data_IF_041920965048
#
_entry.id   IF_041920965048
#
_cell.length_a   1.000
_cell.length_b   1.000
_cell.length_c   1.000
_cell.angle_alpha   90.00
_cell.angle_beta   90.00
_cell.angle_gamma   90.00
#
_symmetry.space_group_name_H-M   'P 1'
#
loop_
_entity.id
_entity.type
_entity.pdbx_description
1 polymer ?
#
# COMPACT_ATOMS: atom_id res chain seq x y z
N UNK A 1 1.78 13.83 -0.23
CA UNK A 1 0.44 13.79 -1.09
C UNK A 1 0.56 14.49 -1.80
N UNK A 2 0.72 14.69 -2.71
CA UNK A 2 0.05 15.51 -3.92
C UNK A 2 -1.05 16.00 -4.05
N UNK A 3 -2.07 16.98 -3.79
CA UNK A 3 -3.28 17.13 -3.43
C UNK A 3 -4.38 17.03 -4.69
N UNK A 4 -5.37 17.02 -5.27
CA UNK A 4 -6.19 17.08 -6.51
C UNK A 4 -5.80 18.46 -7.18
N UNK A 5 -4.95 18.62 -7.98
CA UNK A 5 -4.65 20.19 -8.72
C UNK A 5 -3.35 20.32 -8.54
N UNK A 6 -2.85 20.08 -7.07
CA UNK A 6 -0.92 20.18 -7.06
C UNK A 6 -0.07 19.24 -7.71
N UNK A 7 0.84 20.17 -8.12
CA UNK A 7 1.98 19.59 -9.04
C UNK A 7 3.26 19.59 -8.47
N UNK A 8 3.94 17.72 -8.62
CA UNK A 8 5.86 17.89 -7.92
C UNK A 8 6.10 19.08 -8.41
N UNK A 9 7.38 19.65 -7.58
CA UNK A 9 7.54 20.59 -7.95
C UNK A 9 9.09 20.15 -8.79
N UNK A 10 9.15 21.11 -9.91
CA UNK A 10 9.93 21.72 -10.99
C UNK A 10 8.95 21.25 -12.61
N UNK A 11 8.01 20.81 -12.10
CA UNK A 11 7.22 20.69 -13.13
C UNK A 11 5.96 21.65 -13.73
N UNK A 12 6.73 22.57 -14.51
CA UNK A 12 6.15 23.65 -15.26
C UNK A 12 4.73 23.90 -15.43
N UNK A 13 3.45 25.15 -15.01
CA UNK A 13 1.91 24.70 -14.72
C UNK A 13 1.45 25.05 -16.26
N UNK A 14 2.41 25.44 -17.30
CA UNK A 14 1.71 25.22 -18.59
C UNK A 14 3.08 24.89 -19.85
N UNK A 15 2.27 24.73 -21.17
CA UNK A 15 3.61 24.48 -22.09
C UNK A 15 3.59 22.92 -21.85
N UNK A 16 2.82 22.03 -21.66
CA UNK A 16 3.16 20.39 -21.64
C UNK A 16 2.07 19.78 -21.67
N UNK A 17 1.81 19.39 -22.91
CA UNK A 17 1.19 17.46 -22.99
C UNK A 17 1.11 16.95 -21.83
N UNK A 18 0.48 16.19 -21.22
CA UNK A 18 0.48 15.56 -19.64
C UNK A 18 -0.72 14.23 -19.98
N UNK A 19 0.78 13.45 -19.39
CA UNK A 19 -0.20 12.04 -19.49
C UNK A 19 0.23 11.73 -18.23
N UNK A 20 -0.51 11.53 -17.27
CA UNK A 20 -0.29 10.94 -16.10
C UNK A 20 -0.33 9.15 -16.50
N UNK A 21 0.34 8.51 -15.45
CA UNK A 21 0.47 6.67 -15.61
C UNK A 21 0.56 6.49 -13.97
N UNK A 22 -0.25 5.67 -13.76
CA UNK A 22 0.14 5.08 -12.35
C UNK A 22 0.55 3.70 -12.46
N UNK A 23 1.81 3.83 -11.61
CA UNK A 23 2.18 2.68 -12.27
C UNK A 23 2.15 2.13 -10.17
N UNK A 24 1.54 0.41 -10.20
CA UNK A 24 1.49 -0.06 -8.66
C UNK A 24 2.85 -0.99 -8.73
N UNK A 25 3.68 -0.46 -7.76
CA UNK A 25 4.83 -1.24 -7.34
C UNK A 25 4.14 -2.50 -6.06
N UNK A 26 4.01 -3.86 -6.38
CA UNK A 26 4.10 -4.99 -5.55
C UNK A 26 5.09 -5.06 -4.86
N UNK A 27 6.44 -4.76 -5.32
CA UNK A 27 7.59 -5.87 -4.73
C UNK A 27 7.38 -4.46 -3.56
N UNK A 28 7.24 -3.00 -3.58
CA UNK A 28 7.88 -1.99 -2.74
C UNK A 28 6.89 -1.42 -1.94
N UNK A 29 5.46 -1.86 -2.35
CA UNK A 29 4.09 -1.48 -1.28
C UNK A 29 4.00 -0.09 -1.70
N UNK A 30 4.12 0.32 -2.65
CA UNK A 30 4.17 1.66 -3.34
C UNK A 30 3.84 1.99 -4.70
N UNK A 31 3.01 3.45 -4.93
CA UNK A 31 2.53 3.55 -5.54
C UNK A 31 3.65 5.16 -6.55
N UNK A 32 3.65 4.96 -7.62
CA UNK A 32 4.49 5.34 -8.77
C UNK A 32 3.90 6.57 -10.05
N UNK A 33 3.44 7.77 -9.55
CA UNK A 33 2.95 8.56 -10.56
C UNK A 33 4.51 9.08 -11.94
N UNK A 34 4.41 8.62 -12.71
CA UNK A 34 5.05 9.00 -13.79
C UNK A 34 4.50 10.50 -14.58
N UNK A 35 4.82 11.30 -14.82
CA UNK A 35 4.24 12.89 -15.81
C UNK A 35 5.38 12.12 -17.07
N UNK A 36 4.86 12.16 -18.21
CA UNK A 36 5.29 12.47 -18.99
C UNK A 36 4.77 13.63 -19.75
N UNK A 37 6.19 14.77 -19.64
CA UNK A 37 6.09 16.17 -20.06
C UNK A 37 6.55 16.36 -21.56
N UNK A 38 6.09 16.45 -22.47
CA UNK A 38 6.77 17.53 -23.88
C UNK A 38 6.34 18.62 -23.69
N UNK A 39 7.59 19.64 -24.45
CA UNK A 39 7.93 21.57 -24.07
C UNK A 39 7.36 21.24 -25.49
N UNK A 40 6.67 21.72 -25.76
CA UNK A 40 6.12 23.07 -27.19
C UNK A 40 5.47 23.93 -27.22
N UNK A 41 6.75 24.60 -27.55
CA UNK A 41 7.26 26.56 -27.65
C UNK A 41 7.86 26.76 -28.43
N UNK A 42 8.10 26.01 -29.60
CA UNK A 42 9.40 26.31 -30.78
C UNK A 42 10.64 26.08 -30.64
N UNK A 43 10.68 24.58 -30.21
CA UNK A 43 12.12 23.62 -30.44
C UNK A 43 11.76 22.57 -29.82
N UNK A 44 12.41 22.02 -30.89
CA UNK A 44 12.68 20.32 -31.47
C UNK A 44 11.56 19.58 -29.97
N UNK A 45 10.68 18.77 -30.19
CA UNK A 45 10.33 18.33 -29.15
C UNK A 45 11.43 17.21 -27.60
N UNK A 46 11.38 18.19 -26.81
CA UNK A 46 11.95 17.61 -25.45
C UNK A 46 10.89 16.75 -24.93
N UNK A 47 11.28 15.35 -24.55
CA UNK A 47 10.69 14.88 -23.67
C UNK A 47 11.34 14.65 -22.15
N UNK A 48 10.60 15.20 -21.29
CA UNK A 48 11.10 15.23 -19.45
C UNK A 48 9.83 14.13 -19.19
N UNK A 49 10.44 13.17 -18.48
CA UNK A 49 10.11 12.65 -17.24
C UNK A 49 9.89 12.91 -15.86
N UNK A 50 9.20 13.00 -15.15
CA UNK A 50 8.85 13.47 -13.48
C UNK A 50 8.23 12.19 -12.96
N UNK A 51 9.14 11.83 -11.82
CA UNK A 51 8.50 11.01 -11.04
C UNK A 51 8.34 11.42 -9.83
N UNK A 52 7.33 11.43 -9.34
CA UNK A 52 6.69 11.07 -7.81
C UNK A 52 6.32 9.82 -7.65
N UNK A 53 6.80 9.47 -6.11
CA UNK A 53 6.83 8.88 -5.60
C UNK A 53 6.27 8.37 -4.34
N UNK A 54 5.37 7.90 -3.76
CA UNK A 54 4.69 8.13 -2.33
C UNK A 54 4.71 6.42 -2.29
N UNK A 55 5.15 6.16 -0.94
CA UNK A 55 4.28 5.16 -0.64
C UNK A 55 2.99 4.72 -0.52
N UNK A 56 2.93 3.02 -0.69
CA UNK A 56 1.18 3.12 -0.25
C UNK A 56 1.23 3.18 1.39
N UNK A 57 -0.59 3.83 1.61
CA UNK A 57 -0.75 3.86 3.04
C UNK A 57 -0.17 2.59 3.79
N UNK A 58 0.76 1.94 4.84
CA UNK A 58 0.65 0.86 5.28
C UNK A 58 -0.56 1.16 5.88
N UNK A 59 -1.52 0.69 5.71
CA UNK A 59 -2.69 0.18 6.43
C UNK A 59 -2.71 -0.96 7.07
N UNK A 60 -2.05 -0.94 8.26
CA UNK A 60 -1.88 -1.83 9.15
C UNK A 60 -3.47 -2.32 9.30
N UNK A 61 -3.86 -2.71 8.88
CA UNK A 61 -5.29 -3.23 9.20
C UNK A 61 -5.01 -4.23 10.31
N UNK A 62 -6.16 -4.20 11.31
CA UNK A 62 -5.91 -5.05 12.44
C UNK A 62 -6.47 -6.08 12.10
N UNK A 63 -5.95 -7.50 12.09
CA UNK A 63 -6.18 -8.73 11.72
C UNK A 63 -5.35 -9.14 10.70
N UNK A 64 -5.19 -7.99 10.00
CA UNK A 64 -4.20 -8.38 8.83
C UNK A 64 -2.71 -8.63 9.35
N UNK A 65 -2.84 -10.51 9.20
CA UNK A 65 -1.41 -11.08 9.96
C UNK A 65 -0.56 -11.14 8.20
N UNK A 66 -0.70 -11.16 7.27
CA UNK A 66 -0.27 -11.93 5.96
C UNK A 66 0.41 -10.53 5.18
N UNK A 67 -0.25 -9.37 5.83
CA UNK A 67 0.84 -8.07 5.42
C UNK A 67 0.09 -8.12 3.87
N UNK A 68 -1.17 -8.44 3.74
CA UNK A 68 -1.77 -8.30 2.06
C UNK A 68 -2.64 -7.29 1.88
N UNK A 69 -3.01 -6.26 2.87
CA UNK A 69 -4.00 -5.31 2.78
C UNK A 69 -4.98 -5.87 2.74
N UNK A 70 -5.61 -7.14 3.05
CA UNK A 70 -6.90 -8.00 2.84
C UNK A 70 -7.09 -8.78 4.56
N UNK A 71 -7.82 -8.00 5.10
CA UNK A 71 -8.41 -8.91 6.47
C UNK A 71 -9.04 -10.48 5.95
N UNK A 72 -8.96 -11.66 6.01
CA UNK A 72 -9.45 -12.72 5.26
C UNK A 72 -9.18 -14.09 5.51
N UNK A 73 -9.80 -14.85 5.38
CA UNK A 73 -8.82 -16.45 5.95
C UNK A 73 -7.62 -16.98 5.77
N UNK A 74 -7.46 -16.43 4.62
CA UNK A 74 -5.65 -16.25 4.88
C UNK A 74 -4.87 -15.79 6.18
N UNK A 75 -4.98 -14.62 6.88
CA UNK A 75 -4.95 -14.53 8.14
C UNK A 75 -5.27 -15.49 9.15
N UNK A 76 -6.57 -16.08 9.26
CA UNK A 76 -6.64 -17.37 10.29
C UNK A 76 -5.28 -18.47 10.15
N UNK A 77 -4.97 -18.36 8.49
CA UNK A 77 -4.59 -19.83 8.31
C UNK A 77 -2.59 -19.67 8.21
N UNK A 78 -2.43 -18.18 8.77
CA UNK A 78 -1.09 -17.64 8.85
C UNK A 78 -1.08 -17.24 10.50
N UNK A 79 -1.92 -17.07 11.03
CA UNK A 79 -2.13 -17.23 12.73
C UNK A 79 -2.28 -19.02 13.13
N UNK A 80 -2.87 -20.35 12.81
CA UNK A 80 -2.91 -21.69 12.54
C UNK A 80 -1.80 -22.27 12.44
N UNK A 81 -0.66 -21.43 11.34
CA UNK A 81 0.47 -22.27 10.77
C UNK A 81 1.31 -21.33 12.33
N UNK A 82 1.18 -20.46 12.72
CA UNK A 82 2.04 -20.32 13.95
C UNK A 82 2.01 -20.99 14.96
N UNK A 83 0.84 -21.01 15.28
CA UNK A 83 0.46 -22.16 16.65
C UNK A 83 1.08 -23.41 16.44
N UNK A 84 0.54 -24.01 15.24
CA UNK A 84 1.30 -25.45 14.49
C UNK A 84 2.96 -25.19 14.89
N UNK A 85 3.43 -24.58 13.94
CA UNK A 85 4.81 -24.53 14.27
C UNK A 85 5.21 -24.34 15.98
N UNK A 86 5.01 -23.67 16.50
CA UNK A 86 5.54 -22.89 17.68
C UNK A 86 6.36 -21.85 17.57
N UNK A 87 5.90 -20.56 16.44
CA UNK A 87 6.88 -20.00 16.06
C UNK A 87 5.84 -18.47 16.22
N UNK A 88 5.18 -18.19 17.17
CA UNK A 88 4.15 -16.78 16.92
C UNK A 88 4.98 -15.01 16.68
N UNK A 89 4.62 -14.69 16.39
CA UNK A 89 4.66 -13.23 15.92
C UNK A 89 4.16 -12.61 16.89
N UNK A 90 4.45 -11.29 17.26
CA UNK A 90 3.51 -10.39 18.32
C UNK A 90 2.54 -9.53 17.36
N UNK A 91 3.14 -9.73 16.22
CA UNK A 91 2.22 -8.96 15.49
C UNK A 91 0.36 -10.00 15.06
N UNK A 92 0.65 -11.23 15.63
CA UNK A 92 -1.03 -11.74 15.73
C UNK A 92 -1.46 -12.17 17.24
N UNK A 93 -0.78 -11.61 18.22
CA UNK A 93 -1.26 -10.91 19.38
C UNK A 93 -2.57 -10.00 19.35
N UNK A 94 -4.06 -10.41 19.00
CA UNK A 94 -4.77 -9.64 18.99
C UNK A 94 -5.01 -8.72 19.98
N UNK A 95 -5.58 -9.64 21.10
CA UNK A 95 -5.75 -9.57 22.38
C UNK A 95 -5.22 -8.88 23.48
N UNK A 96 -3.61 -8.74 22.78
CA UNK A 96 -2.83 -7.69 23.95
C UNK A 96 -2.66 -9.23 24.94
N UNK A 97 -2.55 -9.82 24.95
CA UNK A 97 -2.82 -10.96 26.46
C UNK A 97 -1.03 -11.45 26.83
N UNK A 98 -0.64 -11.49 25.78
CA UNK A 98 0.89 -12.15 25.75
C UNK A 98 0.90 -14.12 25.32
N UNK A 99 -0.05 -14.06 24.38
CA UNK A 99 0.02 -15.76 23.58
C UNK A 99 -1.11 -15.37 22.38
N UNK A 100 -0.15 -15.97 21.66
CA UNK A 100 -0.94 -16.46 20.19
C UNK A 100 -1.86 -17.55 20.47
N UNK A 101 -2.60 -17.69 20.28
CA UNK A 101 -4.09 -18.80 20.40
C UNK A 101 -5.06 -18.95 19.40
N UNK A 102 -6.07 -19.59 20.21
CA UNK A 102 -7.24 -19.56 19.22
C UNK A 102 -8.01 -18.47 18.98
N UNK A 103 -8.28 -17.52 20.47
CA UNK A 103 -8.63 -16.24 20.80
C UNK A 103 -8.25 -15.00 19.73
N UNK A 104 -7.11 -15.06 19.46
CA UNK A 104 -6.48 -14.05 18.34
C UNK A 104 -7.60 -14.58 16.73
N UNK A 105 -7.71 -15.52 16.71
CA UNK A 105 -8.56 -16.06 15.67
C UNK A 105 -10.06 -15.87 15.42
N UNK A 106 -10.58 -15.79 16.98
CA UNK A 106 -11.97 -15.48 17.45
C UNK A 106 -12.04 -13.89 17.18
N UNK A 107 -10.87 -13.01 16.72
CA UNK A 107 -10.42 -11.62 16.82
C UNK A 107 -10.63 -11.32 14.93
N UNK A 108 -10.09 -12.11 14.38
CA UNK A 108 -9.85 -12.05 12.62
C UNK A 108 -11.65 -12.59 12.46
N UNK A 109 -11.90 -13.39 12.94
CA UNK A 109 -13.23 -14.07 12.62
C UNK A 109 -14.70 -13.02 12.74
N UNK A 110 -14.15 -12.28 13.96
CA UNK A 110 -15.90 -11.60 14.13
C UNK A 110 -15.20 -10.15 12.75
N UNK A 111 -13.97 -9.98 12.62
CA UNK A 111 -13.68 -8.82 11.98
C UNK A 111 -14.36 -9.11 10.26
N UNK A 112 -14.21 -10.39 9.52
CA UNK A 112 -14.27 -10.84 8.28
C UNK A 112 -16.04 -10.97 8.66
N UNK A 113 -16.87 -11.46 9.72
CA UNK A 113 -18.28 -11.39 10.26
C UNK A 113 -19.07 -10.00 10.26
N UNK A 114 -18.11 -8.74 10.50
CA UNK A 114 -18.84 -7.29 11.16
C UNK A 114 -19.51 -7.82 12.39
N UNK A 115 -19.43 -8.64 13.38
CA UNK A 115 -19.63 -8.75 14.58
C UNK A 115 -19.13 -8.36 15.93
#
# INVERSE_FOLDING_TARGET
>A
IIAPGQFPDGVPSQGFQRTPTLLIDEEYNRYVLAYNAGHDTNESWQKRSYLAIASRPINNLIGDVNEDGFVNVQDVIQIVNMILSSEPHDSADLNDDGNVDILDILQIVNIILGI
#
